data_IF_213490465408
#
_entry.id   IF_213490465408
#
_cell.length_a   1.000
_cell.length_b   1.000
_cell.length_c   1.000
_cell.angle_alpha   90.00
_cell.angle_beta   90.00
_cell.angle_gamma   90.00
#
_symmetry.space_group_name_H-M   'P 1'
#
loop_
_entity.id
_entity.type
_entity.pdbx_description
1 polymer ?
#
# COMPACT_ATOMS: atom_id res chain seq x y z
N UNK A 1 -16.68 -37.99 1.71
CA UNK A 1 -16.87 -36.68 1.74
C UNK A 1 -15.85 -36.35 1.19
N UNK A 2 -15.74 -35.18 0.22
CA UNK A 2 -14.96 -34.60 -0.21
C UNK A 2 -14.24 -33.67 1.06
N UNK A 3 -12.91 -33.48 1.15
CA UNK A 3 -12.47 -32.71 2.24
C UNK A 3 -12.55 -31.75 2.27
N UNK A 4 -13.01 -30.08 2.85
CA UNK A 4 -13.15 -29.26 2.85
C UNK A 4 -11.97 -28.34 2.42
N UNK A 5 -12.10 -27.82 1.50
CA UNK A 5 -10.52 -26.87 0.94
C UNK A 5 -10.73 -25.62 1.85
N UNK A 6 -9.99 -24.97 2.28
CA UNK A 6 -9.75 -23.87 2.68
C UNK A 6 -8.40 -22.89 2.41
N UNK A 7 -8.53 -21.47 2.40
CA UNK A 7 -7.74 -20.96 2.10
C UNK A 7 -6.23 -21.10 3.03
N UNK A 8 -5.29 -20.60 2.07
CA UNK A 8 -3.53 -21.10 2.24
C UNK A 8 -3.61 -20.34 3.75
N UNK A 9 -3.17 -20.57 4.65
CA UNK A 9 -2.42 -19.73 5.71
C UNK A 9 -1.66 -18.75 5.46
N UNK A 10 -1.97 -17.35 6.01
CA UNK A 10 -1.23 -16.39 5.18
C UNK A 10 -2.03 -15.15 4.27
N UNK A 11 -2.47 -16.28 3.11
CA UNK A 11 -3.30 -15.99 2.03
C UNK A 11 -4.85 -15.80 2.23
N UNK A 12 -5.14 -14.16 2.52
CA UNK A 12 -6.13 -13.95 3.60
C UNK A 12 -7.57 -13.65 2.11
N UNK A 13 -8.75 -13.75 2.12
CA UNK A 13 -9.65 -13.27 1.69
C UNK A 13 -10.17 -12.29 1.63
N UNK A 14 -10.46 -11.00 1.05
CA UNK A 14 -11.02 -9.66 1.46
C UNK A 14 -12.21 -9.80 0.63
N UNK A 15 -12.78 -10.05 2.06
CA UNK A 15 -14.29 -9.83 2.18
C UNK A 15 -15.43 -8.77 2.09
N UNK A 16 -16.72 -9.03 1.44
CA UNK A 16 -17.73 -7.50 0.98
C UNK A 16 -17.23 -6.64 2.26
N UNK A 17 -17.53 -6.95 3.32
CA UNK A 17 -17.60 -6.03 4.91
C UNK A 17 -16.33 -5.07 5.15
N UNK A 18 -15.19 -5.63 4.22
CA UNK A 18 -13.56 -5.40 4.36
C UNK A 18 -13.02 -4.32 2.75
N UNK A 19 -13.73 -5.15 1.80
CA UNK A 19 -13.47 -4.15 0.27
C UNK A 19 -13.81 -3.05 0.56
N UNK A 20 -14.49 -2.42 0.94
CA UNK A 20 -15.08 -0.54 1.00
C UNK A 20 -13.68 -0.10 1.20
N UNK A 21 -13.52 -0.52 2.51
CA UNK A 21 -12.07 0.35 3.04
C UNK A 21 -11.05 0.43 2.24
N UNK A 22 -10.78 -0.73 1.98
CA UNK A 22 -9.60 -0.84 0.85
C UNK A 22 -9.57 -0.16 -0.69
N UNK A 23 -10.99 0.08 -0.74
CA UNK A 23 -11.27 0.65 -2.19
C UNK A 23 -11.22 2.34 -1.66
N UNK A 24 -11.52 2.99 -0.96
CA UNK A 24 -11.21 3.92 -0.13
C UNK A 24 -9.52 4.23 -0.34
N UNK A 25 -8.74 3.53 0.13
CA UNK A 25 -7.50 3.77 0.52
C UNK A 25 -7.03 3.93 -0.87
N UNK A 26 -7.21 2.72 -1.38
CA UNK A 26 -6.99 2.77 -2.67
C UNK A 26 -6.95 3.49 -4.06
N UNK A 27 -8.37 4.58 -3.83
CA UNK A 27 -9.04 6.01 -4.56
C UNK A 27 -8.09 6.71 -4.02
N UNK A 28 -7.44 6.96 -2.56
CA UNK A 28 -7.11 8.25 -2.26
C UNK A 28 -5.23 7.74 -2.66
N UNK A 29 -5.03 6.70 -3.00
CA UNK A 29 -3.36 6.34 -3.05
C UNK A 29 -3.42 6.66 -5.12
N UNK A 30 -4.37 6.07 -5.92
CA UNK A 30 -4.58 6.37 -7.08
C UNK A 30 -4.46 8.22 -7.51
N UNK A 31 -5.18 9.29 -6.72
CA UNK A 31 -5.72 10.06 -7.14
C UNK A 31 -4.41 11.17 -6.41
N UNK A 32 -3.41 10.74 -5.65
CA UNK A 32 -2.52 11.34 -5.18
C UNK A 32 -1.12 11.34 -5.99
N UNK A 33 -0.69 9.94 -6.48
CA UNK A 33 0.26 10.06 -7.57
C UNK A 33 -0.39 10.83 -8.68
N UNK A 34 -1.54 10.54 -8.99
CA UNK A 34 -1.84 11.67 -10.45
C UNK A 34 -1.26 12.92 -10.43
N UNK A 35 -1.95 13.79 -9.12
CA UNK A 35 -1.57 14.91 -8.77
C UNK A 35 -0.18 15.43 -9.02
N UNK A 36 1.00 14.22 -9.08
CA UNK A 36 2.30 14.53 -9.22
C UNK A 36 2.87 13.65 -10.43
N UNK A 37 2.09 13.59 -11.56
CA UNK A 37 2.07 13.17 -12.92
C UNK A 37 2.87 11.79 -12.84
N UNK A 38 2.20 10.95 -11.60
CA UNK A 38 3.57 9.61 -11.82
C UNK A 38 2.36 8.59 -12.60
N UNK A 39 3.18 7.99 -13.24
CA UNK A 39 1.93 6.53 -14.80
C UNK A 39 2.09 5.51 -14.13
N UNK A 40 0.55 5.00 -14.38
CA UNK A 40 0.77 3.51 -13.92
C UNK A 40 1.85 1.91 -14.67
N UNK A 41 2.06 1.50 -13.84
CA UNK A 41 3.10 0.62 -14.66
C UNK A 41 2.99 -1.08 -13.68
N UNK A 42 2.11 -1.77 -14.63
CA UNK A 42 1.47 -3.46 -14.48
C UNK A 42 2.53 -4.56 -14.60
N UNK A 43 3.62 -4.78 -13.74
CA UNK A 43 4.63 -6.43 -14.00
C UNK A 43 3.93 -7.16 -13.70
N UNK A 44 3.89 -8.56 -14.50
CA UNK A 44 3.87 -9.95 -14.25
C UNK A 44 3.76 -9.66 -12.39
N UNK A 45 2.93 -10.96 -12.16
CA UNK A 45 3.02 -11.46 -11.17
C UNK A 45 3.88 -12.96 -10.98
N UNK A 46 4.27 -13.13 -11.34
CA UNK A 46 5.49 -14.40 -11.99
C UNK A 46 6.60 -13.85 -13.14
N UNK A 47 8.37 -13.86 -12.23
CA UNK A 47 8.96 -13.26 -13.11
C UNK A 47 10.52 -14.83 -12.90
N UNK A 48 11.03 -14.42 -13.80
CA UNK A 48 12.67 -15.24 -13.78
C UNK A 48 13.54 -15.10 -12.41
N UNK A 49 13.55 -16.23 -11.61
CA UNK A 49 13.98 -16.04 -10.13
C UNK A 49 15.20 -15.72 -10.17
N UNK A 50 16.01 -15.09 -11.08
CA UNK A 50 17.66 -14.55 -10.96
C UNK A 50 17.14 -12.98 -11.06
N UNK A 51 16.04 -12.19 -11.27
CA UNK A 51 15.86 -11.11 -11.31
C UNK A 51 16.19 -10.54 -9.86
N UNK A 52 15.89 -11.69 -9.27
CA UNK A 52 15.31 -11.32 -7.19
C UNK A 52 16.45 -11.51 -6.66
N UNK A 53 17.58 -12.83 -7.27
CA UNK A 53 18.55 -12.93 -6.82
C UNK A 53 19.81 -11.69 -7.07
N UNK A 54 19.59 -11.49 -8.19
CA UNK A 54 20.74 -10.41 -8.59
C UNK A 54 20.16 -8.53 -7.82
N UNK A 55 19.02 -8.54 -7.74
CA UNK A 55 18.55 -7.24 -7.22
C UNK A 55 18.53 -7.58 -5.78
N UNK A 56 17.76 -7.99 -5.23
CA UNK A 56 17.62 -7.86 -3.30
C UNK A 56 18.75 -8.57 -2.87
N UNK A 57 19.76 -9.16 -3.07
CA UNK A 57 20.96 -9.42 -2.42
C UNK A 57 20.35 -10.76 -2.36
N UNK A 58 21.71 -12.13 -2.32
CA UNK A 58 21.87 -13.50 -2.32
C UNK A 58 22.01 -13.68 -0.62
N UNK A 59 22.47 -13.04 0.27
CA UNK A 59 22.54 -12.92 1.51
C UNK A 59 21.52 -12.42 2.60
N UNK A 60 20.11 -11.93 1.40
CA UNK A 60 19.10 -11.69 2.16
C UNK A 60 18.26 -12.47 2.89
N UNK A 61 16.95 -12.37 3.84
CA UNK A 61 16.40 -13.49 4.17
C UNK A 61 15.25 -13.69 3.20
N UNK A 62 14.73 -12.52 2.92
CA UNK A 62 14.19 -12.92 1.37
C UNK A 62 14.59 -13.81 0.31
N UNK A 63 15.66 -13.85 -0.31
CA UNK A 63 16.39 -14.50 -1.27
C UNK A 63 16.66 -15.79 -0.66
N UNK A 64 17.23 -15.92 0.66
CA UNK A 64 17.12 -17.04 1.29
C UNK A 64 15.92 -18.15 1.51
N UNK A 65 15.08 -17.68 2.08
CA UNK A 65 14.28 -18.30 2.71
C UNK A 65 12.90 -17.85 2.72
N UNK A 66 12.59 -16.60 1.91
CA UNK A 66 11.20 -16.37 1.82
C UNK A 66 10.69 -16.26 0.19
N UNK A 67 11.05 -16.59 -0.62
CA UNK A 67 10.84 -16.56 -1.75
C UNK A 67 10.09 -17.54 -1.76
N UNK A 68 8.89 -17.55 -3.18
CA UNK A 68 8.02 -18.63 -3.60
C UNK A 68 8.48 -19.30 -4.93
N UNK A 69 9.35 -19.69 -5.04
CA UNK A 69 9.86 -20.54 -6.00
C UNK A 69 9.19 -21.73 -6.58
N UNK A 70 9.09 -21.84 -7.89
CA UNK A 70 9.07 -22.89 -8.78
C UNK A 70 9.51 -23.30 -10.23
N UNK A 71 9.51 -24.31 -10.47
CA UNK A 71 9.94 -25.01 -11.87
C UNK A 71 8.37 -24.83 -12.60
N UNK A 72 8.68 -23.71 -13.63
CA UNK A 72 7.77 -23.74 -15.00
C UNK A 72 8.10 -25.24 -15.71
N UNK A 73 7.28 -26.07 -16.55
CA UNK A 73 7.02 -26.91 -17.28
C UNK A 73 8.21 -27.21 -18.69
N UNK A 74 8.71 -26.16 -18.47
CA UNK A 74 10.07 -26.42 -19.43
C UNK A 74 11.13 -26.52 -18.75
N UNK A 75 11.14 -26.18 -17.64
CA UNK A 75 12.47 -26.10 -16.87
C UNK A 75 13.02 -24.95 -16.30
N UNK A 76 12.04 -23.62 -16.72
CA UNK A 76 12.74 -22.62 -16.12
C UNK A 76 12.38 -22.23 -14.50
N UNK A 77 13.07 -21.54 -13.82
CA UNK A 77 12.91 -21.01 -12.14
C UNK A 77 12.22 -19.81 -12.48
N UNK A 78 10.57 -19.91 -11.90
CA UNK A 78 9.92 -19.07 -11.67
C UNK A 78 10.31 -18.84 -10.33
N UNK A 79 9.82 -17.43 -9.96
CA UNK A 79 9.03 -17.02 -8.69
C UNK A 79 8.02 -15.76 -8.45
N UNK A 80 7.55 -16.47 -7.83
CA UNK A 80 6.19 -15.21 -7.44
C UNK A 80 6.47 -13.59 -6.90
N UNK A 81 6.54 -12.75 -7.39
CA UNK A 81 7.42 -11.25 -7.05
C UNK A 81 7.07 -11.10 -5.16
N UNK A 82 8.11 -11.00 -4.80
CA UNK A 82 8.26 -10.85 -3.63
C UNK A 82 8.46 -9.06 -3.05
N UNK A 83 8.46 -8.14 -4.42
CA UNK A 83 9.01 -6.79 -4.18
C UNK A 83 8.65 -6.27 -5.89
N UNK A 84 7.94 -5.39 -5.46
CA UNK A 84 7.79 -4.21 -7.08
C UNK A 84 8.77 -3.86 -8.08
N UNK A 85 10.14 -3.20 -7.00
CA UNK A 85 11.08 -2.09 -7.11
C UNK A 85 11.83 -3.11 -8.66
N UNK A 86 12.18 -4.29 -8.49
CA UNK A 86 12.87 -4.70 -9.20
C UNK A 86 12.30 -5.61 -11.03
N UNK A 87 10.73 -5.64 -10.99
CA UNK A 87 9.85 -5.88 -12.07
C UNK A 87 9.88 -4.90 -12.49
N UNK A 88 10.13 -3.85 -12.01
CA UNK A 88 10.02 -1.99 -12.46
C UNK A 88 10.88 -1.45 -13.25
N UNK A 89 12.24 -1.95 -12.81
CA UNK A 89 13.28 -1.75 -13.74
C UNK A 89 13.47 -2.70 -14.71
N UNK A 90 13.44 -4.12 -14.43
CA UNK A 90 13.50 -5.27 -15.25
C UNK A 90 12.36 -4.76 -16.77
N UNK A 91 11.10 -4.55 -16.59
CA UNK A 91 10.13 -4.08 -17.62
C UNK A 91 10.82 -2.39 -17.60
N UNK A 92 11.66 -1.49 -17.30
CA UNK A 92 11.68 -0.49 -17.43
C UNK A 92 13.22 -0.76 -18.60
N UNK A 93 14.22 -1.51 -18.33
CA UNK A 93 14.93 -1.98 -19.56
C UNK A 93 14.71 -2.74 -20.42
N UNK A 94 14.05 -3.25 -20.15
CA UNK A 94 13.41 -4.13 -21.60
C UNK A 94 12.38 -3.42 -22.83
N UNK A 95 12.04 -2.25 -22.05
CA UNK A 95 11.37 -1.68 -22.79
C UNK A 95 11.71 0.01 -23.38
N UNK A 96 12.94 -0.06 -22.70
CA UNK A 96 13.75 1.16 -23.10
C UNK A 96 13.22 2.67 -22.59
N UNK A 97 12.59 2.29 -21.45
CA UNK A 97 11.97 3.27 -20.64
C UNK A 97 13.47 4.33 -19.53
N UNK A 98 14.16 3.66 -19.19
CA UNK A 98 15.47 4.37 -18.73
C UNK A 98 16.35 5.19 -19.18
N UNK A 99 16.50 4.21 -20.23
CA UNK A 99 18.10 5.32 -21.08
C UNK A 99 17.90 6.60 -21.10
N UNK A 100 18.44 7.27 -20.93
CA UNK A 100 18.68 8.50 -21.27
C UNK A 100 16.95 9.65 -20.59
N UNK A 101 16.07 8.87 -20.27
CA UNK A 101 14.80 9.34 -20.05
C UNK A 101 14.58 9.71 -18.50
N UNK A 102 13.80 10.60 -18.17
CA UNK A 102 12.99 10.45 -16.97
C UNK A 102 11.63 9.56 -16.74
N UNK A 103 11.60 8.88 -15.83
CA UNK A 103 10.21 8.44 -15.42
C UNK A 103 9.92 8.65 -14.29
N UNK A 104 8.38 8.74 -13.92
CA UNK A 104 7.92 9.12 -12.25
C UNK A 104 6.73 7.66 -13.04
N UNK A 105 7.21 6.44 -12.37
CA UNK A 105 6.18 5.35 -12.19
C UNK A 105 5.63 4.84 -10.84
N UNK A 106 4.36 4.18 -11.02
CA UNK A 106 3.25 3.87 -9.85
C UNK A 106 2.95 2.50 -10.41
N UNK A 107 3.05 1.50 -9.37
CA UNK A 107 2.70 0.14 -8.96
C UNK A 107 1.20 -0.32 -7.56
N UNK A 108 0.60 -0.84 -8.06
CA UNK A 108 -0.05 -1.15 -7.10
C UNK A 108 -0.56 -2.85 -7.43
N UNK A 109 -0.56 -3.99 -6.48
CA UNK A 109 -0.68 -5.35 -6.33
C UNK A 109 0.07 -6.41 -5.67
N UNK A 110 -0.39 -7.60 -5.50
CA UNK A 110 0.21 -8.52 -4.67
C UNK A 110 1.46 -8.86 -4.93
N UNK A 111 2.29 -8.98 -3.12
CA UNK A 111 3.54 -9.66 -3.53
C UNK A 111 3.65 -10.77 -2.48
N UNK A 112 4.52 -11.75 -2.64
CA UNK A 112 4.39 -13.12 -1.86
C UNK A 112 5.86 -12.99 -1.29
N UNK A 113 5.95 -13.71 0.33
CA UNK A 113 6.82 -13.97 1.03
C UNK A 113 6.51 -14.90 2.20
N UNK A 114 7.30 -15.80 2.28
CA UNK A 114 7.34 -17.08 3.40
C UNK A 114 7.47 -16.63 4.90
N UNK A 115 7.12 -15.51 5.05
CA UNK A 115 7.28 -15.32 5.74
C UNK A 115 6.35 -16.06 7.66
N UNK A 116 6.59 -15.89 8.46
CA UNK A 116 5.67 -16.47 9.46
C UNK A 116 4.45 -15.67 9.80
N UNK A 117 3.56 -15.53 9.55
CA UNK A 117 2.43 -14.96 9.99
C UNK A 117 1.93 -14.09 10.87
N UNK A 118 1.73 -12.88 10.68
CA UNK A 118 1.22 -11.87 12.53
C UNK A 118 0.63 -11.02 11.84
N UNK A 119 0.20 -10.06 12.66
CA UNK A 119 -0.71 -8.93 12.41
C UNK A 119 0.10 -7.98 11.59
N UNK A 120 -0.29 -8.00 10.50
CA UNK A 120 0.04 -7.08 9.75
C UNK A 120 1.27 -7.89 8.74
N UNK A 121 1.91 -9.29 8.93
CA UNK A 121 2.16 -9.50 8.04
C UNK A 121 1.98 -11.38 7.35
N UNK A 122 1.97 -11.23 6.35
CA UNK A 122 1.09 -12.07 5.50
C UNK A 122 1.77 -12.94 4.07
N UNK A 123 1.50 -13.86 4.05
CA UNK A 123 2.23 -14.82 2.83
C UNK A 123 2.21 -14.20 1.38
N UNK A 124 0.80 -13.89 1.28
CA UNK A 124 0.54 -12.55 0.17
C UNK A 124 -0.48 -11.51 0.99
N UNK A 125 0.58 -10.79 0.73
CA UNK A 125 0.26 -9.17 0.84
C UNK A 125 0.24 -8.23 -0.62
N UNK A 126 -0.69 -6.95 -0.12
CA UNK A 126 -0.41 -6.25 -1.57
C UNK A 126 0.27 -5.03 -1.43
N UNK A 127 1.45 -4.40 -2.06
CA UNK A 127 1.72 -3.26 -2.05
C UNK A 127 1.41 -2.02 -3.09
N UNK A 128 1.54 -1.05 -2.64
CA UNK A 128 1.56 0.25 -3.48
C UNK A 128 2.76 0.94 -3.27
N UNK A 129 3.71 1.09 -4.28
CA UNK A 129 4.82 1.25 -4.74
C UNK A 129 4.87 2.73 -6.07
N UNK A 130 5.94 3.94 -5.47
CA UNK A 130 6.29 4.54 -6.53
C UNK A 130 7.90 4.35 -6.59
N UNK A 131 7.93 4.48 -7.84
CA UNK A 131 9.79 4.52 -8.62
C UNK A 131 10.20 6.32 -9.82
N UNK A 132 10.91 6.37 -9.10
CA UNK A 132 11.48 7.66 -10.12
C UNK A 132 12.59 7.36 -10.20
N UNK A 133 12.89 7.14 -12.05
CA UNK A 133 14.25 6.88 -12.66
C UNK A 133 14.95 8.19 -13.44
N UNK A 134 16.09 8.12 -13.46
CA UNK A 134 16.49 9.61 -14.47
C UNK A 134 17.18 10.51 -13.78
N UNK A 135 16.95 10.80 -12.35
CA UNK A 135 16.89 12.02 -11.73
C UNK A 135 17.76 11.80 -10.68
N UNK A 136 18.85 12.65 -10.45
CA UNK A 136 19.89 12.05 -9.46
C UNK A 136 20.02 13.38 -8.14
N UNK A 137 19.94 13.90 -8.40
CA UNK A 137 19.66 15.59 -7.55
C UNK A 137 18.75 15.27 -6.35
N UNK A 138 18.40 15.97 -5.28
CA UNK A 138 17.75 15.61 -3.65
C UNK A 138 16.40 16.03 -4.20
N UNK A 139 16.21 17.17 -4.63
CA UNK A 139 14.73 17.56 -5.08
C UNK A 139 13.84 15.88 -5.20
N UNK A 140 13.83 15.09 -5.92
CA UNK A 140 13.10 14.43 -6.17
C UNK A 140 12.89 13.20 -5.03
N UNK A 141 14.17 13.03 -4.42
CA UNK A 141 13.63 12.37 -2.71
C UNK A 141 12.82 13.22 -1.98
N UNK A 142 13.06 14.09 -2.31
CA UNK A 142 11.69 15.51 -1.44
C UNK A 142 11.10 15.26 -2.50
N UNK A 143 10.55 15.44 -3.34
CA UNK A 143 9.06 15.24 -4.18
C UNK A 143 8.72 13.52 -3.63
N UNK A 144 9.49 12.56 -3.45
CA UNK A 144 8.98 11.73 -3.09
C UNK A 144 8.23 11.57 -1.81
N UNK A 145 9.32 11.93 -0.92
CA UNK A 145 8.71 12.33 0.20
C UNK A 145 7.66 13.43 0.83
N UNK A 146 7.19 14.21 0.20
CA UNK A 146 6.17 14.96 -0.04
C UNK A 146 4.89 14.26 -0.43
N UNK A 147 4.91 13.70 -1.52
CA UNK A 147 3.95 12.66 -1.74
C UNK A 147 3.42 11.65 -0.86
N UNK A 148 4.21 11.18 -0.63
CA UNK A 148 4.10 10.21 1.45
C UNK A 148 3.72 10.61 2.08
N UNK A 149 4.28 12.13 2.50
CA UNK A 149 3.25 13.05 3.72
C UNK A 149 1.93 13.02 2.93
N UNK A 150 1.16 13.89 1.99
CA UNK A 150 0.32 13.93 1.41
C UNK A 150 -0.76 12.93 1.35
N UNK A 151 -0.16 11.30 0.92
CA UNK A 151 -1.26 10.30 1.65
C UNK A 151 -1.27 10.18 2.80
N UNK A 152 -0.67 10.54 4.12
CA UNK A 152 -1.24 10.47 5.24
C UNK A 152 -2.44 11.64 5.85
N UNK A 153 -2.12 12.66 4.92
CA UNK A 153 -2.66 13.97 5.12
C UNK A 153 -4.42 13.62 4.71
N UNK A 154 -4.73 13.09 3.66
CA UNK A 154 -5.53 12.78 3.09
C UNK A 154 -6.05 11.42 3.75
N UNK A 155 -5.58 10.46 4.47
CA UNK A 155 -6.08 9.16 5.02
C UNK A 155 -6.29 9.74 6.43
N UNK A 156 -6.05 10.67 6.71
CA UNK A 156 -6.46 11.36 8.40
C UNK A 156 -5.12 10.83 9.42
N UNK A 157 -3.93 10.56 8.83
CA UNK A 157 -3.07 9.75 9.93
C UNK A 157 -1.80 10.34 9.94
N UNK A 158 -1.39 11.76 9.76
CA UNK A 158 -0.24 12.48 9.79
C UNK A 158 0.16 12.48 11.08
N UNK A 159 -1.10 12.42 12.33
CA UNK A 159 -0.50 12.76 13.76
C UNK A 159 0.51 11.31 14.38
N UNK A 160 0.18 10.05 13.54
CA UNK A 160 -0.22 8.87 13.89
C UNK A 160 1.03 8.24 12.92
N UNK A 161 1.65 9.08 12.65
CA UNK A 161 3.03 8.57 11.69
C UNK A 161 4.43 9.32 11.66
N UNK A 162 5.61 8.82 11.94
CA UNK A 162 6.80 9.68 12.14
C UNK A 162 7.75 9.34 11.04
N UNK A 163 8.10 10.36 10.46
CA UNK A 163 9.56 10.05 9.27
C UNK A 163 10.57 9.85 10.33
N UNK A 164 11.09 8.79 9.72
CA UNK A 164 12.28 8.37 10.34
C UNK A 164 13.29 8.48 9.03
N UNK A 165 14.84 9.64 8.94
CA UNK A 165 15.22 9.87 7.47
C UNK A 165 16.76 9.26 7.98
N UNK A 166 17.89 8.72 6.94
CA UNK A 166 19.16 8.25 7.05
C UNK A 166 19.82 8.70 5.63
N UNK A 167 20.68 8.49 5.70
CA UNK A 167 21.56 8.56 4.48
C UNK A 167 22.67 6.81 4.15
N UNK A 168 22.98 6.43 3.60
CA UNK A 168 24.03 5.14 3.12
C UNK A 168 25.11 5.06 2.38
N UNK A 169 24.84 6.40 2.46
CA UNK A 169 26.09 7.10 1.35
C UNK A 169 26.32 6.42 0.14
N UNK A 170 27.43 6.70 -0.29
CA UNK A 170 28.13 5.74 -2.18
C UNK A 170 28.80 4.58 -1.16
N UNK A 171 28.62 3.69 -2.57
CA UNK A 171 29.01 1.83 -2.19
C UNK A 171 30.62 2.00 -1.59
N UNK A 172 31.46 3.17 -2.11
CA UNK A 172 33.15 3.67 -1.46
C UNK A 172 33.24 3.97 -0.07
N UNK A 173 32.31 4.85 -0.02
CA UNK A 173 32.21 5.29 1.73
C UNK A 173 31.17 4.24 2.45
N UNK A 174 30.08 3.26 2.21
CA UNK A 174 29.63 2.14 2.80
C UNK A 174 30.93 1.26 3.29
N UNK A 175 31.76 0.93 1.79
CA UNK A 175 32.63 0.25 2.09
C UNK A 175 33.64 0.07 3.21
N UNK A 176 34.42 1.20 3.19
CA UNK A 176 34.95 2.22 4.89
C UNK A 176 34.32 1.60 5.94
N UNK A 177 33.12 2.26 5.84
CA UNK A 177 32.28 2.13 7.40
C UNK A 177 32.43 0.64 7.02
N UNK A 178 31.98 -0.29 6.44
CA UNK A 178 31.79 -1.71 6.69
C UNK A 178 32.92 -2.11 7.90
N UNK A 179 34.23 -1.28 7.53
CA UNK A 179 35.71 -2.02 7.93
C UNK A 179 35.42 -1.70 8.91
N UNK A 180 35.02 -0.34 9.31
CA UNK A 180 35.00 -0.01 11.02
C UNK A 180 33.77 -0.56 11.55
N UNK A 181 32.67 -0.68 11.30
CA UNK A 181 32.05 -1.24 11.88
C UNK A 181 31.96 -2.97 12.21
N UNK A 182 33.10 -3.49 11.29
CA UNK A 182 33.03 -5.03 11.44
C UNK A 182 34.28 -4.94 12.63
N UNK A 183 35.01 -4.11 12.83
CA UNK A 183 36.58 -3.92 13.50
C UNK A 183 35.87 -3.69 15.30
N UNK A 184 34.91 -2.69 15.05
CA UNK A 184 34.00 -2.34 16.55
C UNK A 184 33.28 -3.49 16.74
N UNK A 185 32.56 -4.69 16.13
CA UNK A 185 31.59 -5.77 16.42
C UNK A 185 32.52 -6.84 17.02
N UNK A 186 34.01 -6.61 16.00
CA UNK A 186 34.23 -8.23 16.90
C UNK A 186 35.16 -7.96 18.37
N UNK A 187 35.35 -6.75 18.74
CA UNK A 187 35.54 -5.92 20.30
C UNK A 187 34.78 -6.73 21.30
N UNK A 188 33.25 -6.68 20.31
CA UNK A 188 32.01 -7.27 21.13
C UNK A 188 31.21 -8.23 21.08
N UNK A 189 32.06 -9.38 19.87
CA UNK A 189 31.57 -10.59 19.26
C UNK A 189 31.26 -11.61 20.55
N UNK A 190 31.47 -11.35 21.48
CA UNK A 190 30.66 -12.47 22.56
C UNK A 190 29.39 -11.80 23.44
N UNK A 191 29.26 -10.75 23.13
CA UNK A 191 27.53 -9.58 23.59
C UNK A 191 27.13 -9.90 22.41
N UNK A 192 27.03 -10.22 21.15
CA UNK A 192 26.47 -10.22 20.21
C UNK A 192 25.52 -11.66 20.21
N UNK A 193 24.08 -11.73 19.71
CA UNK A 193 23.14 -12.67 19.48
C UNK A 193 23.91 -13.53 18.54
N UNK A 194 22.94 -14.45 18.28
CA UNK A 194 23.36 -15.77 17.43
C UNK A 194 22.92 -14.60 15.91
N UNK A 195 22.05 -14.16 15.44
CA UNK A 195 22.20 -13.69 14.50
C UNK A 195 23.12 -12.29 13.58
N UNK A 196 23.10 -11.79 15.00
CA UNK A 196 24.10 -10.45 14.79
C UNK A 196 25.55 -10.79 14.26
N UNK A 197 26.22 -12.16 15.03
CA UNK A 197 26.92 -12.28 15.03
C UNK A 197 27.39 -13.65 13.36
N UNK A 198 26.11 -13.89 12.89
CA UNK A 198 26.11 -14.71 11.61
C UNK A 198 26.13 -13.44 10.27
N UNK A 199 25.52 -12.02 10.85
CA UNK A 199 25.49 -11.18 10.27
C UNK A 199 26.74 -10.12 9.60
N UNK A 200 27.59 -9.93 10.85
CA UNK A 200 29.06 -9.10 11.35
C UNK A 200 29.97 -9.70 10.11
N UNK A 201 30.20 -10.31 9.16
CA UNK A 201 30.73 -10.25 8.51
C UNK A 201 30.20 -10.43 6.60
N UNK A 202 29.09 -11.08 6.92
CA UNK A 202 28.08 -10.56 5.57
C UNK A 202 27.17 -9.40 5.35
N UNK A 203 26.90 -8.91 5.97
CA UNK A 203 26.36 -7.86 5.76
C UNK A 203 26.28 -7.18 7.48
N UNK A 204 27.27 -6.56 7.72
CA UNK A 204 27.14 -5.73 9.31
C UNK A 204 26.38 -4.77 9.35
N UNK A 205 25.97 -3.55 8.28
CA UNK A 205 25.02 -2.58 8.65
C UNK A 205 23.55 -3.52 9.28
N UNK A 206 23.28 -4.69 8.81
CA UNK A 206 21.89 -5.38 9.51
C UNK A 206 21.96 -5.58 10.95
N UNK A 207 23.17 -5.72 11.57
CA UNK A 207 23.58 -5.95 12.90
C UNK A 207 22.70 -4.18 13.55
N UNK A 208 22.89 -3.23 13.24
CA UNK A 208 22.46 -1.98 13.58
C UNK A 208 21.07 -1.97 13.56
N UNK A 209 20.00 -3.00 12.81
CA UNK A 209 18.70 -3.23 13.31
C UNK A 209 17.81 -4.24 13.83
N UNK A 210 19.49 -5.37 14.81
CA UNK A 210 19.09 -5.62 15.92
C UNK A 210 17.62 -5.71 16.91
N UNK A 211 16.89 -6.40 17.24
CA UNK A 211 15.78 -6.04 18.44
C UNK A 211 16.66 -6.31 19.37
N UNK A 212 17.66 -7.33 19.58
CA UNK A 212 18.24 -8.36 20.81
C UNK A 212 18.52 -6.61 21.84
N UNK A 213 18.30 -6.62 23.15
CA UNK A 213 18.43 -5.00 23.93
C UNK A 213 20.10 -4.39 24.35
N UNK A 214 20.61 -6.36 24.20
CA UNK A 214 21.92 -5.75 25.14
C UNK A 214 22.70 -5.35 23.48
N UNK A 215 22.43 -5.97 22.55
CA UNK A 215 23.26 -5.46 21.56
C UNK A 215 22.79 -4.22 20.53
N UNK A 216 21.70 -3.39 20.92
CA UNK A 216 21.10 -1.89 20.84
C UNK A 216 22.10 -1.41 21.84
N UNK A 217 21.88 -1.79 23.29
CA UNK A 217 22.73 -1.23 23.95
C UNK A 217 24.35 -0.72 23.65
N UNK A 218 24.79 -2.23 22.78
CA UNK A 218 26.67 -1.96 21.91
C UNK A 218 26.38 -0.65 21.22
N UNK A 219 25.45 -1.12 20.49
CA UNK A 219 25.58 -0.07 19.03
C UNK A 219 25.70 1.56 19.62
N UNK A 220 24.92 1.68 21.05
CA UNK A 220 25.27 3.38 20.96
C UNK A 220 26.39 4.12 21.26
N UNK A 221 27.61 2.72 21.12
CA UNK A 221 28.69 3.25 21.10
C UNK A 221 29.61 2.81 18.74
N UNK A 222 28.74 2.93 18.33
CA UNK A 222 29.28 2.29 17.61
C UNK A 222 29.77 3.67 16.37
N UNK A 223 30.73 2.89 15.16
CA UNK A 223 31.18 4.05 14.52
C UNK A 223 29.71 4.76 13.68
N UNK A 224 29.57 6.37 13.75
CA UNK A 224 28.33 6.64 12.62
C UNK A 224 29.06 6.49 11.01
N UNK A 225 27.90 5.97 10.06
CA UNK A 225 28.43 6.46 8.95
C UNK A 225 27.96 7.45 8.35
N UNK A 226 27.82 8.58 9.38
CA UNK A 226 28.08 10.24 8.76
C UNK A 226 29.34 10.62 8.66
N UNK A 227 30.33 9.83 9.59
CA UNK A 227 31.57 9.90 9.50
C UNK A 227 32.75 9.98 8.36
N UNK A 228 32.00 8.90 7.61
CA UNK A 228 32.70 8.63 6.43
C UNK A 228 31.80 8.85 4.80
N UNK A 229 31.11 9.93 5.23
CA UNK A 229 30.58 10.64 4.21
C UNK A 229 31.56 11.36 3.35
N UNK A 230 31.40 11.43 2.19
CA UNK A 230 32.07 12.34 1.42
C UNK A 230 31.45 13.53 1.33
N UNK A 231 31.83 14.56 0.67
CA UNK A 231 31.26 16.04 -0.03
C UNK A 231 29.88 15.51 -0.64
N UNK A 232 29.44 14.72 -1.99
CA UNK A 232 28.57 14.91 -2.34
C UNK A 232 27.13 14.31 -1.60
N UNK A 233 27.70 13.20 -1.15
CA UNK A 233 26.76 12.54 -0.09
C UNK A 233 26.54 13.34 0.69
N UNK A 234 26.90 13.99 1.71
CA UNK A 234 26.90 14.87 3.13
C UNK A 234 26.02 16.26 2.12
N UNK A 235 26.51 17.02 1.02
CA UNK A 235 25.28 17.72 -0.03
C UNK A 235 24.31 17.52 -0.55
N UNK A 236 23.95 16.11 -0.99
CA UNK A 236 22.86 15.83 -1.58
C UNK A 236 21.78 15.41 -0.05
N UNK A 237 22.34 14.90 1.22
CA UNK A 237 21.42 14.72 2.32
C UNK A 237 21.22 16.19 2.91
N UNK A 238 21.83 16.87 3.25
CA UNK A 238 21.89 18.47 3.52
C UNK A 238 20.49 18.76 3.05
N UNK A 239 20.71 19.00 1.35
CA UNK A 239 19.88 19.23 0.22
C UNK A 239 18.54 18.85 0.66
N UNK A 240 18.41 17.86 0.54
CA UNK A 240 17.58 16.94 1.17
C UNK A 240 15.90 17.69 2.25
N UNK A 241 17.29 17.72 3.43
CA UNK A 241 16.50 18.39 4.74
C UNK A 241 16.08 19.68 4.17
N UNK A 242 17.11 20.83 3.91
CA UNK A 242 16.46 21.79 3.55
C UNK A 242 15.54 21.92 2.61
N UNK A 243 14.88 21.07 1.58
CA UNK A 243 13.76 21.28 0.73
C UNK A 243 12.77 20.46 1.48
N UNK A 244 12.90 19.52 2.69
CA UNK A 244 11.85 18.93 3.49
C UNK A 244 11.52 20.05 4.75
N UNK A 245 12.41 20.52 5.43
CA UNK A 245 11.99 21.83 6.35
C UNK A 245 11.39 23.31 5.21
N UNK A 246 11.80 23.17 4.26
CA UNK A 246 11.32 24.35 3.46
C UNK A 246 9.57 23.89 3.38
N UNK A 247 9.22 23.36 3.16
CA UNK A 247 7.78 22.83 3.05
C UNK A 247 7.14 22.50 4.45
N UNK A 248 8.21 22.38 5.32
CA UNK A 248 7.38 22.17 6.66
C UNK A 248 7.26 20.42 7.63
N UNK A 249 7.98 19.47 6.54
CA UNK A 249 7.74 18.11 6.83
C UNK A 249 8.92 17.78 8.00
N UNK A 250 7.95 17.36 8.68
CA UNK A 250 9.19 17.05 10.29
C UNK A 250 9.68 15.35 10.11
N UNK A 251 11.02 15.37 10.68
CA UNK A 251 11.55 13.74 10.36
C UNK A 251 12.68 13.72 11.65
N UNK A 252 12.73 12.84 11.84
CA UNK A 252 13.99 12.20 12.83
C UNK A 252 14.68 12.16 12.23
N UNK A 253 16.13 12.20 12.01
CA UNK A 253 17.40 11.80 11.81
C UNK A 253 17.70 10.33 12.49
N UNK A 254 18.52 9.18 11.99
CA UNK A 254 17.95 8.29 12.24
C UNK A 254 19.57 7.33 11.74
N UNK A 255 20.63 7.40 12.33
CA UNK A 255 21.87 6.62 11.68
C UNK A 255 22.10 5.12 11.62
N UNK A 256 21.11 4.60 12.81
CA UNK A 256 20.51 3.20 12.20
C UNK A 256 19.84 2.66 11.65
N UNK A 257 19.41 3.52 11.01
CA UNK A 257 18.61 2.93 9.81
C UNK A 257 18.84 2.74 8.51
N UNK A 258 18.77 1.42 8.78
CA UNK A 258 19.30 0.73 7.82
C UNK A 258 18.20 -0.15 6.54
N UNK A 259 18.05 -0.89 5.49
CA UNK A 259 17.26 -0.91 4.46
C UNK A 259 17.11 -2.62 4.40
N UNK A 260 16.30 -3.28 4.62
CA UNK A 260 15.60 -4.81 3.89
C UNK A 260 16.23 -5.23 2.94
N UNK A 261 16.91 -4.29 1.84
CA UNK A 261 17.44 -4.61 0.47
C UNK A 261 18.78 -4.21 0.12
N UNK A 262 19.74 -4.95 -0.29
CA UNK A 262 20.84 -4.37 -0.26
C UNK A 262 21.09 -3.23 -1.52
N UNK A 263 20.30 -2.78 -2.46
CA UNK A 263 20.74 -2.28 -3.48
C UNK A 263 20.25 -0.89 -2.82
N UNK A 264 20.05 -0.52 -1.79
CA UNK A 264 20.07 1.41 -1.60
C UNK A 264 21.21 1.97 -1.50
N UNK A 265 21.04 2.79 -2.05
CA UNK A 265 22.21 3.94 -1.60
C UNK A 265 21.71 5.85 -1.44
N UNK A 266 22.55 6.49 -0.91
CA UNK A 266 22.25 7.65 -0.41
C UNK A 266 21.00 8.16 0.58
N UNK A 267 20.03 8.09 0.19
CA UNK A 267 18.70 8.52 0.45
C UNK A 267 17.80 7.40 1.60
N UNK A 268 17.70 6.90 2.59
CA UNK A 268 16.73 5.94 3.03
C UNK A 268 16.07 6.06 3.97
N UNK A 269 13.87 5.96 4.10
CA UNK A 269 13.70 6.35 5.25
C UNK A 269 12.31 5.39 5.22
N UNK A 270 11.92 5.95 6.56
CA UNK A 270 10.46 4.97 6.88
C UNK A 270 9.58 6.15 7.23
N UNK A 271 8.42 5.77 7.32
CA UNK A 271 7.05 6.43 8.00
C UNK A 271 6.76 4.99 9.07
N UNK A 272 7.22 5.34 10.17
CA UNK A 272 6.48 4.83 11.19
C UNK A 272 5.53 4.99 12.16
N UNK A 273 4.77 3.80 12.86
CA UNK A 273 3.91 4.57 13.67
C UNK A 273 4.14 3.26 15.25
N UNK A 274 3.68 4.05 16.22
CA UNK A 274 3.50 3.19 17.65
C UNK A 274 1.94 2.61 18.20
N UNK A 275 0.89 2.53 16.99
CA UNK A 275 -0.17 2.50 17.01
C UNK A 275 -0.78 0.80 16.60
N UNK A 276 0.62 0.34 16.04
CA UNK A 276 0.18 -1.31 15.85
C UNK A 276 1.06 -2.33 16.59
N UNK A 277 1.71 -1.51 17.42
CA UNK A 277 2.34 -2.78 18.44
C UNK A 277 3.91 -2.90 17.90
N UNK A 278 4.28 -3.58 18.19
CA UNK A 278 5.92 -3.92 17.93
C UNK A 278 6.97 -3.69 16.28
N UNK A 279 5.79 -3.76 15.07
CA UNK A 279 6.23 -3.49 13.91
C UNK A 279 5.50 -2.42 13.51
N UNK A 280 6.29 -0.98 13.20
CA UNK A 280 6.19 0.32 13.23
C UNK A 280 5.93 0.51 11.66
N UNK A 281 7.06 0.44 11.30
CA UNK A 281 7.28 0.73 9.11
C UNK A 281 5.66 0.45 9.06
N UNK A 282 5.11 1.74 8.44
CA UNK A 282 4.21 1.69 7.30
C UNK A 282 4.34 1.86 5.79
N UNK A 283 5.33 2.45 5.78
CA UNK A 283 5.79 2.75 4.63
C UNK A 283 7.66 3.33 4.71
N UNK A 284 7.77 2.65 3.25
CA UNK A 284 9.48 2.72 3.67
C UNK A 284 10.14 2.41 2.24
N UNK A 285 11.10 3.28 2.23
CA UNK A 285 11.90 3.39 0.75
C UNK A 285 13.90 4.16 0.64
N UNK A 286 13.90 4.69 -0.26
CA UNK A 286 15.10 5.38 -0.37
C UNK A 286 15.49 5.20 -2.21
N UNK A 287 16.65 5.94 -2.13
CA UNK A 287 17.61 6.18 -3.04
C UNK A 287 18.17 4.65 -3.71
N UNK A 288 18.36 4.04 -5.37
CA UNK A 288 19.01 2.45 -5.74
C UNK A 288 19.82 2.85 -7.12
N UNK A 289 20.34 3.39 -7.20
CA UNK A 289 21.03 4.02 -8.01
C UNK A 289 21.69 2.93 -9.31
N UNK A 290 22.38 2.13 -8.28
CA UNK A 290 23.08 0.97 -9.01
C UNK A 290 22.54 -0.36 -9.48
N UNK A 291 20.70 -0.22 -9.02
CA UNK A 291 20.12 -1.26 -9.21
C UNK A 291 19.54 -1.44 -10.93
N UNK A 292 19.39 -0.64 -11.54
CA UNK A 292 19.57 -0.54 -13.09
C UNK A 292 20.73 -1.15 -13.79
N UNK A 293 22.01 -0.65 -13.27
CA UNK A 293 23.04 -1.51 -14.06
C UNK A 293 23.26 -3.12 -13.80
N UNK A 294 22.66 -3.05 -12.28
CA UNK A 294 22.84 -4.46 -11.82
C UNK A 294 21.75 -5.43 -12.37
N UNK A 295 20.54 -4.85 -12.85
CA UNK A 295 20.14 -5.48 -13.65
C UNK A 295 20.18 -5.73 -14.95
N UNK A 296 21.12 -5.25 -15.60
CA UNK A 296 21.68 -4.76 -17.14
C UNK A 296 21.32 -4.08 -17.91
N UNK A 297 20.70 -3.05 -17.61
CA UNK A 297 20.43 -1.62 -17.44
C UNK A 297 21.65 -0.44 -17.68
N UNK A 298 21.74 0.78 -18.08
CA UNK A 298 22.56 1.98 -18.18
C UNK A 298 22.15 2.14 -16.76
N UNK A 299 23.60 2.72 -16.12
CA UNK A 299 23.52 3.77 -15.35
C UNK A 299 22.53 4.91 -15.33
N UNK A 300 21.61 4.54 -14.30
CA UNK A 300 20.03 5.47 -14.19
C UNK A 300 19.95 5.70 -12.60
N UNK A 301 19.98 6.81 -12.12
CA UNK A 301 19.35 7.30 -10.83
C UNK A 301 18.41 6.97 -10.66
N UNK A 302 17.81 6.17 -9.31
CA UNK A 302 16.55 6.15 -8.87
C UNK A 302 16.32 6.04 -7.36
N UNK A 303 15.27 6.60 -7.39
CA UNK A 303 14.18 6.80 -5.54
C UNK A 303 13.06 6.59 -5.84
N UNK A 304 12.50 5.58 -4.61
CA UNK A 304 10.87 4.78 -4.88
C UNK A 304 10.68 4.74 -3.34
N UNK A 305 9.72 4.14 -2.96
CA UNK A 305 8.89 3.53 -2.06
C UNK A 305 7.79 2.52 -2.36
N UNK A 306 7.79 1.77 -0.87
CA UNK A 306 6.96 0.73 -0.93
C UNK A 306 6.28 0.91 0.32
N UNK A 307 4.48 0.38 0.48
CA UNK A 307 3.85 0.21 1.71
C UNK A 307 2.95 -0.77 1.27
N UNK A 308 2.76 -1.29 2.78
CA UNK A 308 1.50 -2.53 2.77
C UNK A 308 0.33 -2.06 2.76
N UNK A 309 -0.69 -2.28 2.14
CA UNK A 309 -1.95 -1.75 2.07
C UNK A 309 -2.76 -2.40 3.18
N UNK A 310 -2.71 -3.80 3.60
CA UNK A 310 -2.92 -4.13 5.11
C UNK A 310 -2.70 -3.52 6.17
N UNK A 311 -1.57 -2.96 6.03
CA UNK A 311 -0.95 -2.37 7.40
C UNK A 311 -1.59 -0.79 7.46
N UNK A 312 -1.62 -0.30 6.54
CA UNK A 312 -2.75 0.78 6.31
C UNK A 312 -3.89 0.60 6.46
N UNK A 313 -4.90 -0.05 6.12
CA UNK A 313 -5.90 -0.71 6.24
C UNK A 313 -6.22 -0.91 7.90
N UNK A 314 -5.04 -1.59 8.61
CA UNK A 314 -5.25 -1.96 10.03
C UNK A 314 -4.95 -0.72 10.72
N UNK A 315 -4.33 0.01 10.29
CA UNK A 315 -4.16 1.42 10.89
C UNK A 315 -5.57 2.17 10.75
N UNK A 316 -6.03 2.46 9.80
CA UNK A 316 -7.11 3.13 9.49
C UNK A 316 -8.07 3.00 11.11
N UNK A 317 -8.44 1.29 10.59
CA UNK A 317 -9.41 0.39 11.36
C UNK A 317 -8.94 0.73 13.53
N UNK A 318 -7.67 0.32 13.20
CA UNK A 318 -7.28 0.50 14.99
C UNK A 318 -7.36 2.29 15.46
N UNK A 319 -7.52 3.20 14.84
CA UNK A 319 -7.58 4.44 14.51
C UNK A 319 -9.29 5.18 14.57
N UNK A 320 -10.05 3.79 14.47
CA UNK A 320 -11.48 4.27 13.74
C UNK A 320 -11.55 5.36 13.25
N UNK A 321 -10.80 5.69 11.94
CA UNK A 321 -10.95 6.43 11.11
C UNK A 321 -11.62 6.06 9.95
N UNK A 322 -12.90 4.75 10.24
CA UNK A 322 -13.43 4.47 9.15
C UNK A 322 -15.17 5.09 8.55
N UNK A 323 -15.31 6.37 9.21
CA UNK A 323 -16.53 6.67 9.10
C UNK A 323 -17.18 6.76 7.97
N UNK A 324 -16.44 7.41 7.13
CA UNK A 324 -16.45 8.07 5.38
C UNK A 324 -16.55 6.71 4.48
N UNK A 325 -16.69 5.18 4.92
CA UNK A 325 -16.62 4.32 4.18
C UNK A 325 -18.31 4.31 3.35
N UNK A 326 -18.13 4.38 1.92
CA UNK A 326 -19.19 4.02 1.67
C UNK A 326 -20.30 2.94 1.58
N UNK A 327 -21.74 2.83 1.92
CA UNK A 327 -22.37 2.05 2.01
C UNK A 327 -22.28 1.16 1.08
N UNK A 328 -22.49 -0.54 1.63
CA UNK A 328 -22.82 -1.41 0.20
C UNK A 328 -23.72 -1.10 -0.76
N UNK A 329 -24.68 -0.69 -0.15
CA UNK A 329 -26.05 0.07 -1.34
C UNK A 329 -26.18 1.26 -0.78
N UNK A 330 -26.62 1.68 -1.40
CA UNK A 330 -27.36 3.01 -1.28
C UNK A 330 -28.81 3.33 -1.63
N UNK A 331 -29.41 2.40 -2.11
CA UNK A 331 -30.79 2.77 -2.33
C UNK A 331 -31.67 0.91 -2.51
N UNK A 332 -32.52 1.10 -1.89
CA UNK A 332 -33.01 -0.56 -1.83
C UNK A 332 -34.35 -0.51 -2.94
N UNK A 333 -34.51 -1.15 -3.93
CA UNK A 333 -35.92 -0.97 -4.58
C UNK A 333 -36.60 -2.04 -4.16
N UNK A 334 -37.84 -2.28 -3.38
CA UNK A 334 -38.96 -2.89 -3.06
C UNK A 334 -40.10 -2.99 -3.74
N UNK A 335 -41.21 -3.83 -3.91
CA UNK A 335 -41.83 -3.98 -4.63
C UNK A 335 -42.59 -5.06 -4.21
N UNK A 336 -44.03 -4.45 -3.92
CA UNK A 336 -45.30 -5.17 -3.75
C UNK A 336 -46.30 -5.45 -4.77
N UNK A 337 -46.15 -6.62 -5.10
CA UNK A 337 -47.30 -7.55 -6.22
C UNK A 337 -46.50 -7.43 -7.45
N UNK A 338 -47.08 -8.58 -8.16
CA UNK A 338 -46.31 -9.18 -9.74
C UNK A 338 -45.96 -7.59 -10.97
N UNK A 339 -47.45 -7.35 -10.54
CA UNK A 339 -47.48 -6.01 -11.54
C UNK A 339 -46.47 -5.14 -10.91
N UNK A 340 -45.88 -4.74 -10.12
CA UNK A 340 -44.88 -3.86 -9.73
C UNK A 340 -43.70 -4.02 -9.55
N UNK A 341 -43.32 -5.29 -10.16
CA UNK A 341 -42.03 -6.22 -10.30
C UNK A 341 -41.46 -5.52 -11.31
N UNK A 342 -42.24 -5.49 -12.52
CA UNK A 342 -42.00 -4.57 -13.78
C UNK A 342 -41.54 -3.22 -13.76
N UNK A 343 -42.20 -2.78 -12.82
CA UNK A 343 -41.96 -0.90 -12.77
C UNK A 343 -40.60 -0.92 -11.53
N UNK A 344 -40.63 -1.62 -10.93
CA UNK A 344 -39.45 -1.37 -10.05
C UNK A 344 -38.09 -2.16 -10.93
N UNK A 345 -38.07 -2.75 -11.43
CA UNK A 345 -36.81 -3.52 -12.12
C UNK A 345 -36.33 -1.96 -13.21
N UNK A 346 -37.61 -1.43 -13.37
CA UNK A 346 -37.45 -0.15 -14.76
C UNK A 346 -36.49 0.75 -13.62
N UNK A 347 -37.27 1.21 -12.50
CA UNK A 347 -36.84 2.16 -11.94
C UNK A 347 -35.31 2.17 -11.74
N UNK A 348 -34.71 0.88 -10.99
CA UNK A 348 -33.61 1.00 -11.01
C UNK A 348 -32.91 0.74 -11.83
N UNK A 349 -33.03 0.35 -12.84
CA UNK A 349 -32.20 0.75 -14.13
C UNK A 349 -32.10 2.22 -14.61
N UNK A 350 -33.16 2.58 -14.63
CA UNK A 350 -32.90 4.37 -15.04
C UNK A 350 -32.09 4.58 -13.70
N UNK A 351 -32.40 4.41 -12.33
CA UNK A 351 -31.46 5.26 -11.51
C UNK A 351 -30.08 4.71 -11.94
N UNK A 352 -29.47 3.30 -12.34
CA UNK A 352 -28.46 2.81 -12.69
C UNK A 352 -28.14 4.10 -13.63
N UNK A 353 -28.70 4.22 -14.62
CA UNK A 353 -28.41 5.02 -15.73
C UNK A 353 -28.31 6.86 -15.61
N UNK A 354 -29.21 7.06 -14.84
CA UNK A 354 -29.06 8.40 -14.54
C UNK A 354 -27.77 8.94 -13.17
N UNK A 355 -27.89 7.90 -12.84
CA UNK A 355 -27.12 8.23 -11.43
C UNK A 355 -25.71 7.10 -11.10
N UNK A 356 -25.13 7.19 -11.94
CA UNK A 356 -23.47 6.24 -12.22
C UNK A 356 -22.90 5.91 -10.89
N UNK A 357 -22.96 6.80 -9.90
CA UNK A 357 -22.27 6.43 -8.86
C UNK A 357 -23.15 6.09 -7.78
N UNK A 358 -24.29 5.76 -8.34
CA UNK A 358 -25.63 5.54 -6.89
C UNK A 358 -25.68 4.04 -6.86
N UNK A 359 -25.58 3.23 -5.81
CA UNK A 359 -25.71 1.99 -5.56
C UNK A 359 -26.77 1.38 -5.46
N UNK A 360 -27.53 1.11 -6.26
CA UNK A 360 -29.00 0.20 -6.57
C UNK A 360 -29.32 -0.80 -6.34
N UNK A 361 -29.56 -1.58 -5.15
CA UNK A 361 -29.88 -2.94 -5.30
C UNK A 361 -31.87 -2.88 -5.45
N UNK A 362 -32.26 -3.81 -6.49
CA UNK A 362 -33.26 -4.21 -6.98
C UNK A 362 -34.04 -5.65 -5.67
N UNK A 363 -34.65 -5.71 -4.79
CA UNK A 363 -35.31 -6.81 -4.19
C UNK A 363 -35.17 -7.89 -5.17
N UNK A 364 -35.22 -9.33 -5.52
CA UNK A 364 -35.07 -10.12 -5.88
C UNK A 364 -35.53 -11.28 -4.98
N UNK A 365 -36.33 -12.49 -5.56
CA UNK A 365 -36.95 -13.88 -5.13
C UNK A 365 -38.21 -13.61 -4.13
N UNK A 366 -39.07 -12.96 -4.30
CA UNK A 366 -40.35 -12.35 -3.36
C UNK A 366 -40.37 -12.29 -2.25
N UNK A 367 -41.64 -12.56 -1.65
CA UNK A 367 -41.99 -12.40 -0.66
C UNK A 367 -42.81 -11.17 0.47
N UNK A 368 -43.31 -10.93 1.21
CA UNK A 368 -43.96 -10.00 1.94
C UNK A 368 -43.13 -8.88 2.19
N UNK A 369 -43.69 -7.50 2.31
CA UNK A 369 -42.89 -6.30 2.12
C UNK A 369 -42.30 -6.45 3.89
N UNK A 370 -42.77 -6.66 5.02
CA UNK A 370 -42.11 -6.88 6.18
C UNK A 370 -40.60 -8.04 5.65
N UNK A 371 -40.47 -9.17 5.18
CA UNK A 371 -39.44 -9.64 4.79
C UNK A 371 -38.28 -8.82 4.07
N UNK A 372 -39.05 -8.08 2.90
CA UNK A 372 -38.07 -6.88 1.95
C UNK A 372 -37.56 -5.78 2.92
N UNK A 373 -37.98 -5.41 2.97
CA UNK A 373 -37.89 -4.14 4.63
C UNK A 373 -36.87 -4.97 5.05
N UNK A 374 -36.69 -6.06 5.83
CA UNK A 374 -35.50 -5.95 6.84
C UNK A 374 -34.61 -6.78 5.86
N UNK A 375 -34.60 -6.78 4.65
CA UNK A 375 -33.53 -7.19 3.81
C UNK A 375 -32.93 -5.80 3.43
N UNK A 376 -33.85 -5.12 3.22
CA UNK A 376 -33.04 -3.38 2.67
C UNK A 376 -32.64 -2.59 4.19
N UNK A 377 -32.92 -3.18 5.52
CA UNK A 377 -32.19 -2.77 6.67
C UNK A 377 -31.00 -3.69 6.61
N UNK A 378 -31.28 -5.09 6.20
CA UNK A 378 -29.27 -5.63 6.39
C UNK A 378 -28.69 -4.88 4.61
N UNK A 379 -29.01 -4.34 3.60
CA UNK A 379 -28.50 -3.87 2.76
C UNK A 379 -27.22 -2.96 3.32
N UNK A 380 -28.05 -2.24 4.42
CA UNK A 380 -26.95 -0.79 4.59
C UNK A 380 -27.60 0.15 4.25
N UNK A 381 -28.59 -0.02 3.25
CA UNK A 381 -29.36 1.18 2.38
C UNK A 381 -29.31 2.43 2.99
N UNK A 382 -29.18 3.97 2.55
CA UNK A 382 -30.21 5.11 2.95
C UNK A 382 -31.48 4.87 3.02
N UNK A 383 -31.91 4.60 1.88
CA UNK A 383 -33.39 4.44 2.00
C UNK A 383 -33.64 3.59 1.18
N UNK A 384 -35.25 3.27 1.22
CA UNK A 384 -35.64 1.59 0.43
C UNK A 384 -36.91 2.67 -0.28
N UNK A 385 -36.86 2.21 -2.02
CA UNK A 385 -38.01 2.71 -2.58
C UNK A 385 -38.80 1.53 -2.42
N UNK A 386 -40.35 2.27 -2.20
CA UNK A 386 -42.15 0.95 -1.82
C UNK A 386 -42.68 1.59 -3.62
N UNK A 387 -42.63 0.35 -4.11
CA UNK A 387 -43.62 0.39 -5.68
C UNK A 387 -44.74 -1.06 -4.91
N UNK A 388 -45.90 -0.04 -4.64
CA UNK A 388 -46.71 -0.95 -4.58
C UNK A 388 -47.97 -0.44 -5.54
N UNK A 389 -49.28 -1.00 -5.48
CA UNK A 389 -50.38 -1.55 -6.46
C UNK A 389 -50.90 0.38 -6.51
N UNK A 390 -50.51 1.09 -5.47
CA UNK A 390 -51.24 2.59 -5.19
C UNK A 390 -50.29 3.21 -5.92
N UNK A 391 -49.25 2.93 -5.65
CA UNK A 391 -47.95 3.99 -5.87
C UNK A 391 -47.74 3.85 -7.68
N UNK A 392 -48.02 2.36 -8.47
CA UNK A 392 -48.14 2.69 -9.42
C UNK A 392 -48.91 3.23 -10.19
N UNK A 393 -50.32 3.11 -9.61
CA UNK A 393 -51.75 3.89 -9.75
C UNK A 393 -51.39 5.30 -10.17
N UNK A 394 -50.67 6.16 -9.00
CA UNK A 394 -50.19 7.20 -9.04
C UNK A 394 -49.32 7.69 -9.67
N UNK A 395 -48.32 6.79 -10.17
CA UNK A 395 -47.04 7.33 -10.98
C UNK A 395 -45.93 7.92 -10.01
N UNK A 396 -46.42 7.30 -8.26
CA UNK A 396 -45.48 7.87 -7.38
C UNK A 396 -44.54 6.33 -7.06
N UNK A 397 -43.71 7.35 -5.94
CA UNK A 397 -42.51 6.00 -5.56
C UNK A 397 -42.48 6.29 -4.37
N UNK A 398 -42.76 5.89 -3.17
CA UNK A 398 -42.39 6.00 -1.89
C UNK A 398 -41.32 6.07 -1.38
N UNK A 399 -40.40 6.82 -1.01
CA UNK A 399 -39.07 6.99 -0.30
C UNK A 399 -39.10 6.79 1.11
N UNK A 400 -38.51 5.53 1.58
CA UNK A 400 -38.45 5.26 2.76
C UNK A 400 -36.59 5.52 3.45
N UNK A 401 -36.86 6.33 4.66
CA UNK A 401 -35.65 6.77 5.40
C UNK A 401 -35.25 5.48 6.23
N UNK A 402 -34.22 4.68 5.88
CA UNK A 402 -33.63 3.62 7.37
C UNK A 402 -32.52 3.80 7.94
N UNK A 403 -31.83 5.18 8.17
CA UNK A 403 -30.65 5.57 8.75
C UNK A 403 -31.00 6.49 9.63
N UNK A 404 -32.49 7.52 9.06
CA UNK A 404 -32.60 8.75 10.23
C UNK A 404 -34.04 9.04 9.96
N UNK A 405 -34.37 9.94 11.04
CA UNK A 405 -35.90 10.08 11.26
C UNK A 405 -36.50 10.70 10.26
N UNK A 406 -36.56 11.01 9.46
CA UNK A 406 -36.92 11.40 8.52
C UNK A 406 -38.29 11.22 7.83
N UNK A 407 -39.53 11.59 7.52
CA UNK A 407 -40.83 11.16 7.18
C UNK A 407 -41.18 10.12 6.13
N UNK A 408 -41.31 9.59 5.66
CA UNK A 408 -41.42 8.86 4.59
C UNK A 408 -42.19 9.56 2.98
N UNK A 409 -41.59 9.80 1.88
CA UNK A 409 -41.91 10.54 1.28
C UNK A 409 -42.54 10.03 0.01
N UNK A 410 -43.61 10.92 -0.88
CA UNK A 410 -44.31 9.89 -1.97
C UNK A 410 -43.71 11.18 -2.98
N UNK A 411 -42.38 10.50 -4.29
CA UNK A 411 -41.60 11.38 -4.77
C UNK A 411 -42.53 11.03 -6.57
N UNK A 412 -42.55 12.06 -7.61
CA UNK A 412 -43.31 11.27 -8.74
C UNK A 412 -42.15 11.35 -9.50
N UNK A 413 -42.78 9.99 -9.92
CA UNK A 413 -41.77 8.38 -10.78
C UNK A 413 -40.53 9.61 -11.79
N UNK A 414 -40.67 10.94 -12.31
CA UNK A 414 -40.10 11.51 -13.19
C UNK A 414 -39.29 12.29 -12.25
N UNK A 415 -39.54 12.92 -11.12
CA UNK A 415 -38.83 13.66 -10.52
C UNK A 415 -37.68 12.54 -9.60
N UNK A 416 -37.78 11.25 -9.19
CA UNK A 416 -37.25 10.28 -8.35
C UNK A 416 -35.70 10.53 -8.66
N UNK A 417 -35.34 10.69 -9.42
CA UNK A 417 -33.40 10.68 -10.36
C UNK A 417 -32.72 11.96 -9.62
N UNK A 418 -34.05 13.02 -9.87
CA UNK A 418 -33.19 14.34 -9.17
C UNK A 418 -33.55 14.35 -8.03
N UNK A 419 -34.33 13.98 -7.28
CA UNK A 419 -34.85 13.84 -5.86
C UNK A 419 -33.51 12.74 -4.65
N UNK A 420 -33.28 12.00 -5.64
CA UNK A 420 -31.71 10.94 -4.78
C UNK A 420 -30.61 11.77 -5.21
N UNK A 421 -30.76 12.41 -6.56
CA UNK A 421 -29.03 13.32 -6.63
C UNK A 421 -28.78 14.11 -5.58
N UNK A 422 -29.90 14.89 -5.04
CA UNK A 422 -29.77 15.80 -3.80
C UNK A 422 -29.25 14.67 -2.57
N UNK A 423 -29.88 13.77 -2.09
CA UNK A 423 -29.64 13.23 -1.30
C UNK A 423 -28.01 12.20 -1.15
N UNK A 424 -27.66 12.34 -2.32
CA UNK A 424 -26.46 11.87 -2.54
C UNK A 424 -25.26 12.79 -2.30
N UNK A 425 -25.55 13.91 -1.92
CA UNK A 425 -24.78 15.20 -1.84
C UNK A 425 -24.21 15.21 -0.61
#
# INVERSE_FOLDING_TARGET
MAKQIQAIRGMNDILPTQSPLWQKVEAVLRSSVAAYGYSEIRTPIVENTDLFKRSIGEVTDIVEKEMYTFEDRNGDSLTLRPEGTASTVRAGNEHGLLYNQEQRLWYMGPMFRHERPQKGRYRQFHQFGVEVYGIGSADIDAEVLMLSARLWEKLGISEHVTLELNTLGDPAERAAYREALIAFLEQHKDKLDEDSQRRMYSNPLRVLDSKDPQVQSILGDAPALMDYLGEESSQHFAQLRELLDAVGIQYRVNPRLVRGLDYYNRTVFEWVTNSLGSQGTVLAGGRYDGLVAQLGGKETPAVGFAMGLERIVLLLETLALTQDIPAEVDVYVAAMGDNCLVEAIKVAQELRSALPTLRVMSHCGGGNLKKQMKRADKSGAQVALLIGEEELAEGVVTVKYLRNDNEQQRVARNALSAFLAELSK
#
